data_IF_706303547204
#
_entry.id   IF_706303547204
#
_cell.length_a   1.000
_cell.length_b   1.000
_cell.length_c   1.000
_cell.angle_alpha   90.00
_cell.angle_beta   90.00
_cell.angle_gamma   90.00
#
_symmetry.space_group_name_H-M   'P 1'
#
loop_
_entity.id
_entity.type
_entity.pdbx_description
1 polymer ?
#
# COMPACT_ATOMS: atom_id res chain seq x y z
N UNK A 1 -57.39 5.31 72.91
CA UNK A 1 -57.44 5.64 71.79
C UNK A 1 -56.49 6.22 71.81
N UNK A 2 -55.43 7.36 72.12
CA UNK A 2 -54.31 8.19 72.02
C UNK A 2 -53.18 7.54 71.29
N UNK A 3 -53.13 6.07 72.03
CA UNK A 3 -51.15 5.62 71.50
C UNK A 3 -51.43 5.28 70.27
N UNK A 4 -52.24 4.77 69.36
CA UNK A 4 -52.64 4.06 68.27
C UNK A 4 -52.52 5.28 66.85
N UNK A 5 -52.86 6.60 67.35
CA UNK A 5 -53.09 7.33 66.18
C UNK A 5 -51.28 8.00 66.23
N UNK A 6 -50.57 8.40 67.02
CA UNK A 6 -49.27 8.41 67.31
C UNK A 6 -48.64 7.78 66.73
N UNK A 7 -48.90 6.65 66.40
CA UNK A 7 -47.75 5.48 65.59
C UNK A 7 -48.33 5.65 64.08
N UNK A 8 -49.41 5.60 63.74
CA UNK A 8 -50.28 5.98 62.55
C UNK A 8 -49.58 7.09 61.93
N UNK A 9 -49.46 8.11 62.01
CA UNK A 9 -48.91 9.01 62.07
C UNK A 9 -47.35 9.23 61.82
N UNK A 10 -46.54 8.54 62.84
CA UNK A 10 -45.36 8.24 62.18
C UNK A 10 -45.17 7.24 61.04
N UNK A 11 -45.53 6.17 61.09
CA UNK A 11 -45.61 5.40 59.79
C UNK A 11 -45.89 6.08 58.45
N UNK A 12 -46.54 7.04 58.12
CA UNK A 12 -47.12 7.73 57.25
C UNK A 12 -45.71 8.67 57.10
N UNK A 13 -45.46 9.72 58.25
CA UNK A 13 -44.44 10.32 58.14
C UNK A 13 -43.26 9.82 57.46
N UNK A 14 -42.55 8.39 58.52
CA UNK A 14 -41.74 7.63 57.84
C UNK A 14 -41.26 7.52 55.95
N UNK A 15 -42.73 7.11 56.09
CA UNK A 15 -43.03 6.70 54.29
C UNK A 15 -42.98 8.18 53.49
N UNK A 16 -43.62 9.10 53.95
CA UNK A 16 -43.45 10.82 52.92
C UNK A 16 -42.02 11.20 53.06
N UNK A 17 -40.96 10.62 53.71
CA UNK A 17 -39.81 11.12 54.36
C UNK A 17 -38.94 9.51 53.46
N UNK A 18 -39.19 8.84 53.18
CA UNK A 18 -38.71 8.35 52.62
C UNK A 18 -38.69 8.45 50.85
N UNK A 19 -40.24 8.58 50.66
CA UNK A 19 -40.55 8.92 49.11
C UNK A 19 -39.72 10.18 48.66
N UNK A 20 -39.82 11.16 49.53
CA UNK A 20 -39.09 12.53 49.25
C UNK A 20 -37.25 12.09 49.03
N UNK A 21 -37.23 11.23 50.22
CA UNK A 21 -35.56 10.97 50.01
C UNK A 21 -35.09 9.67 48.40
N UNK A 22 -36.08 9.02 48.26
CA UNK A 22 -35.55 8.59 47.09
C UNK A 22 -36.13 9.42 45.76
N UNK A 23 -36.61 10.17 45.89
CA UNK A 23 -36.82 11.77 44.61
C UNK A 23 -35.37 12.01 44.70
N UNK A 24 -35.35 12.47 45.52
CA UNK A 24 -33.71 13.60 45.46
C UNK A 24 -32.68 12.47 45.06
N UNK A 25 -32.79 11.46 45.26
CA UNK A 25 -31.51 9.81 44.65
C UNK A 25 -31.42 10.18 42.82
N UNK A 26 -32.36 10.42 42.36
CA UNK A 26 -31.85 10.95 40.78
C UNK A 26 -31.43 11.20 40.34
N UNK A 27 -29.80 11.94 40.86
CA UNK A 27 -29.00 13.00 40.18
C UNK A 27 -28.65 12.28 38.70
N UNK A 28 -29.61 12.70 37.41
CA UNK A 28 -28.78 11.72 36.32
C UNK A 28 -27.47 12.30 36.23
N UNK A 29 -26.44 11.27 36.21
CA UNK A 29 -24.99 11.36 36.13
C UNK A 29 -25.13 12.33 34.83
N UNK A 30 -24.46 13.22 34.43
CA UNK A 30 -23.85 14.23 33.58
C UNK A 30 -23.38 13.34 32.50
N UNK A 31 -23.66 12.89 31.14
CA UNK A 31 -23.24 12.08 30.51
C UNK A 31 -21.41 12.33 29.90
N UNK A 32 -20.67 11.36 30.20
CA UNK A 32 -19.79 11.50 30.33
C UNK A 32 -19.00 12.30 28.38
N UNK A 33 -19.29 13.26 28.72
CA UNK A 33 -18.57 14.28 27.80
C UNK A 33 -17.31 14.23 27.35
N UNK A 34 -16.87 13.82 26.23
CA UNK A 34 -15.89 13.89 25.74
C UNK A 34 -14.88 15.54 25.38
N UNK A 35 -14.33 15.92 27.14
CA UNK A 35 -13.91 17.12 26.47
C UNK A 35 -12.49 17.52 26.67
N UNK A 36 -11.93 16.93 25.88
CA UNK A 36 -10.72 17.03 25.53
C UNK A 36 -10.36 17.41 24.09
N UNK A 37 -8.95 17.83 24.32
CA UNK A 37 -8.26 18.45 22.66
C UNK A 37 -8.70 16.86 21.80
N UNK A 38 -9.05 17.64 20.62
CA UNK A 38 -8.97 16.36 19.26
C UNK A 38 -7.56 15.98 19.41
N UNK A 39 -7.30 14.77 19.37
CA UNK A 39 -6.03 13.43 18.48
C UNK A 39 -6.42 13.37 17.86
N UNK A 40 -5.22 12.95 16.69
CA UNK A 40 -5.07 12.65 15.29
C UNK A 40 -4.25 11.03 15.50
N UNK A 41 -4.70 10.41 14.85
CA UNK A 41 -4.01 9.07 14.77
C UNK A 41 -4.41 8.23 13.21
N UNK A 42 -3.40 7.52 13.04
CA UNK A 42 -3.44 6.11 11.73
C UNK A 42 -3.99 5.27 12.40
N UNK A 43 -5.08 4.96 11.31
CA UNK A 43 -6.41 3.97 11.55
C UNK A 43 -5.71 2.93 10.82
N UNK A 44 -4.67 1.96 11.16
CA UNK A 44 -4.37 1.07 10.52
C UNK A 44 -5.00 -0.45 11.38
N UNK A 45 -5.29 -1.32 9.68
CA UNK A 45 -5.88 -2.17 10.18
C UNK A 45 -4.80 -3.72 10.96
N UNK A 46 -5.78 -4.27 11.49
CA UNK A 46 -4.33 -5.35 12.59
C UNK A 46 -3.65 -5.57 11.84
N UNK A 47 -3.64 -5.97 10.38
CA UNK A 47 -2.18 -6.72 9.36
C UNK A 47 -1.12 -5.63 8.81
N UNK A 48 -1.59 -4.37 9.09
CA UNK A 48 -1.07 -2.64 8.72
C UNK A 48 -0.60 -2.54 9.82
N UNK A 49 -0.43 -2.93 11.30
CA UNK A 49 0.10 -2.21 12.27
C UNK A 49 1.61 -2.61 12.54
N UNK A 50 1.99 -3.71 11.85
CA UNK A 50 3.35 -3.85 11.89
C UNK A 50 3.84 -2.92 10.81
N UNK A 51 3.43 -3.31 9.62
CA UNK A 51 3.65 -2.85 8.15
C UNK A 51 2.74 -2.55 7.28
N UNK A 52 2.71 -1.82 6.13
CA UNK A 52 1.82 -1.75 5.22
C UNK A 52 2.83 -2.21 4.10
N UNK A 53 2.79 -2.92 3.38
CA UNK A 53 3.63 -3.68 2.63
C UNK A 53 3.24 -3.28 1.35
N UNK A 54 3.89 -2.67 0.16
CA UNK A 54 3.57 -2.25 -0.83
C UNK A 54 4.45 -3.17 -1.78
N UNK A 55 4.27 -3.83 -3.14
CA UNK A 55 5.12 -4.36 -4.26
C UNK A 55 4.67 -3.94 -5.40
N UNK A 56 5.98 -3.62 -6.43
CA UNK A 56 5.67 -3.14 -7.79
C UNK A 56 6.06 -4.46 -8.81
N UNK A 57 6.15 -5.61 -7.90
CA UNK A 57 6.64 -6.97 -8.80
C UNK A 57 6.16 -7.41 -9.58
N UNK A 58 4.44 -7.26 -9.82
CA UNK A 58 3.52 -7.78 -10.24
C UNK A 58 2.55 -6.85 -11.09
N UNK A 59 3.23 -5.84 -11.57
CA UNK A 59 2.88 -4.63 -12.02
C UNK A 59 4.37 -3.52 -12.80
N UNK A 60 4.83 -4.12 -13.86
CA UNK A 60 6.11 -3.35 -13.96
C UNK A 60 5.86 -2.61 -15.03
N UNK A 61 4.39 -1.96 -15.66
CA UNK A 61 4.23 -0.78 -16.44
C UNK A 61 4.50 0.20 -15.66
N UNK A 62 3.76 -0.20 -14.13
CA UNK A 62 3.38 1.29 -13.30
C UNK A 62 4.97 2.05 -13.01
N UNK A 63 5.26 3.15 -12.93
CA UNK A 63 5.91 3.72 -12.51
C UNK A 63 6.07 4.52 -11.17
N UNK A 64 4.73 4.48 -11.02
CA UNK A 64 4.29 5.16 -9.58
C UNK A 64 3.01 4.78 -8.93
N UNK A 65 2.70 5.38 -8.03
CA UNK A 65 1.12 4.57 -7.22
C UNK A 65 1.11 5.48 -6.25
N UNK A 66 -0.21 5.70 -5.52
CA UNK A 66 -0.52 6.21 -4.27
C UNK A 66 -1.28 5.09 -2.99
N UNK A 67 -0.08 5.05 -1.83
CA UNK A 67 -0.79 4.22 -0.73
C UNK A 67 -1.66 4.92 -0.22
N UNK A 68 -2.92 5.00 0.45
CA UNK A 68 -3.83 5.86 0.87
C UNK A 68 -3.92 5.14 2.30
N UNK A 69 -3.14 5.89 3.18
CA UNK A 69 -3.23 5.36 4.42
C UNK A 69 -4.41 6.54 5.70
N UNK A 70 -5.06 5.24 6.25
CA UNK A 70 -6.13 5.65 6.82
C UNK A 70 -5.92 6.80 7.94
N UNK A 71 -6.19 7.98 8.17
CA UNK A 71 -5.74 8.62 9.32
C UNK A 71 -7.44 9.36 10.44
N UNK A 72 -7.53 8.97 11.43
CA UNK A 72 -8.77 9.52 11.94
C UNK A 72 -8.42 10.63 13.59
N UNK A 73 -9.41 11.34 13.93
CA UNK A 73 -9.25 11.91 14.63
C UNK A 73 -10.36 11.20 16.24
N UNK A 74 -10.14 11.75 17.11
CA UNK A 74 -10.75 11.27 18.19
C UNK A 74 -10.71 12.59 19.12
N UNK A 75 -12.13 12.70 19.01
CA UNK A 75 -12.30 14.01 19.89
C UNK A 75 -13.55 14.48 19.17
N UNK A 76 -14.28 15.67 19.15
CA UNK A 76 -15.62 16.45 18.97
C UNK A 76 -15.04 16.50 17.31
N UNK A 77 -15.96 16.44 16.78
CA UNK A 77 -16.45 17.03 14.93
C UNK A 77 -16.96 18.57 15.00
N UNK A 78 -16.03 19.10 14.15
CA UNK A 78 -16.61 20.89 14.07
C UNK A 78 -17.08 21.07 12.89
N UNK A 79 -17.69 22.17 12.61
CA UNK A 79 -17.91 22.76 11.90
C UNK A 79 -17.15 23.56 10.43
N UNK A 80 -15.79 23.22 11.19
CA UNK A 80 -14.17 23.86 10.22
C UNK A 80 -13.38 22.87 9.99
N UNK A 81 -12.89 23.08 8.57
CA UNK A 81 -12.00 22.21 8.61
C UNK A 81 -10.66 22.50 9.28
N UNK A 82 -10.11 21.22 9.49
CA UNK A 82 -8.84 21.46 10.33
C UNK A 82 -7.71 21.05 9.57
N UNK A 83 -6.46 21.26 9.85
CA UNK A 83 -5.22 20.61 9.25
C UNK A 83 -4.09 19.43 10.11
N UNK A 84 -3.93 18.52 9.58
CA UNK A 84 -3.22 17.76 10.29
C UNK A 84 -1.74 17.95 9.47
N UNK A 85 -0.42 17.43 9.87
CA UNK A 85 0.68 17.88 9.53
C UNK A 85 1.78 16.22 10.28
N UNK A 86 1.80 15.42 8.74
CA UNK A 86 2.49 14.29 8.75
C UNK A 86 4.32 14.18 8.33
N UNK A 87 5.35 13.76 8.85
CA UNK A 87 6.48 13.54 8.06
C UNK A 87 7.22 12.56 8.23
N UNK A 88 8.09 12.12 7.35
CA UNK A 88 8.90 10.83 7.50
C UNK A 88 10.29 10.86 8.59
N UNK A 89 10.20 9.86 9.20
CA UNK A 89 11.36 9.84 10.50
C UNK A 89 12.51 9.15 9.12
N UNK A 90 13.21 10.53 8.96
CA UNK A 90 14.82 9.98 8.41
C UNK A 90 15.67 8.92 8.54
N UNK A 91 15.65 9.36 10.29
CA UNK A 91 16.92 7.89 10.62
C UNK A 91 16.02 6.87 10.91
N UNK A 92 15.06 6.45 10.59
CA UNK A 92 14.92 5.45 10.87
C UNK A 92 14.21 4.81 9.86
N UNK A 93 14.08 5.40 8.60
CA UNK A 93 13.51 5.33 6.77
C UNK A 93 14.54 4.94 5.93
N UNK A 94 15.06 4.63 5.01
CA UNK A 94 15.95 4.07 4.32
C UNK A 94 15.48 4.35 2.75
N UNK A 95 14.22 4.87 2.74
CA UNK A 95 14.11 5.67 1.38
C UNK A 95 13.76 6.64 1.12
N UNK A 96 14.23 7.54 -0.36
CA UNK A 96 15.28 8.74 -0.24
C UNK A 96 13.88 9.45 -0.83
N UNK A 97 13.45 10.64 -0.41
CA UNK A 97 12.50 11.69 -1.07
C UNK A 97 12.71 12.09 -2.18
N UNK A 98 12.29 12.36 -3.11
CA UNK A 98 12.21 12.50 -4.25
C UNK A 98 12.68 11.41 -5.33
N UNK A 99 13.41 10.43 -4.96
CA UNK A 99 13.70 8.86 -5.79
C UNK A 99 12.48 8.34 -5.42
N UNK A 100 12.50 7.92 -4.00
CA UNK A 100 11.31 6.64 -3.91
C UNK A 100 10.02 6.92 -3.50
N UNK A 101 9.54 8.34 -3.13
CA UNK A 101 8.22 8.82 -2.82
C UNK A 101 8.28 10.14 -3.12
N UNK A 102 7.11 10.91 -3.42
CA UNK A 102 7.13 12.15 -3.43
C UNK A 102 7.15 12.75 -1.71
N UNK A 103 8.04 14.05 -2.03
CA UNK A 103 8.02 14.43 -0.23
C UNK A 103 6.46 14.30 0.14
N UNK A 104 5.94 15.21 1.53
CA UNK A 104 4.96 14.92 2.39
C UNK A 104 4.54 16.55 2.14
N UNK A 105 3.43 16.83 1.94
CA UNK A 105 2.53 18.02 1.47
C UNK A 105 2.87 19.33 3.49
N UNK A 106 3.16 19.84 3.55
CA UNK A 106 3.25 20.39 4.88
C UNK A 106 2.13 20.04 5.77
N UNK A 107 0.55 20.26 5.30
CA UNK A 107 0.13 19.81 5.77
C UNK A 107 -1.17 19.21 4.76
N UNK A 108 -2.48 18.62 5.79
CA UNK A 108 -3.54 17.86 5.01
C UNK A 108 -4.84 18.02 5.31
N UNK A 109 -5.75 18.27 5.16
CA UNK A 109 -7.22 18.45 5.39
C UNK A 109 -7.84 17.48 5.88
N UNK A 110 -8.62 17.83 7.13
CA UNK A 110 -10.04 17.12 7.64
C UNK A 110 -10.86 17.47 7.19
N UNK A 111 -12.28 17.27 6.56
CA UNK A 111 -12.91 18.35 6.16
C UNK A 111 -13.95 18.38 7.04
N UNK A 112 -15.16 19.58 7.30
CA UNK A 112 -15.39 19.94 8.85
C UNK A 112 -16.90 19.44 8.46
N UNK A 113 -16.79 18.51 9.78
CA UNK A 113 -17.67 17.84 10.58
C UNK A 113 -17.73 16.04 10.25
N UNK A 114 -16.22 15.80 9.32
CA UNK A 114 -15.19 15.03 9.26
C UNK A 114 -14.49 14.31 10.19
N UNK A 115 -14.59 13.23 10.33
CA UNK A 115 -13.99 12.36 11.53
C UNK A 115 -12.60 11.67 10.90
N UNK A 116 -12.81 11.55 9.14
CA UNK A 116 -11.71 10.69 8.90
C UNK A 116 -11.00 11.38 7.63
N UNK A 117 -9.59 11.07 7.25
CA UNK A 117 -9.13 11.73 6.39
C UNK A 117 -7.98 10.63 5.55
N UNK A 118 -6.94 10.88 4.92
CA UNK A 118 -6.44 10.21 4.10
C UNK A 118 -5.00 10.74 3.95
N UNK A 119 -3.72 9.70 4.11
CA UNK A 119 -2.53 10.49 3.99
C UNK A 119 -2.34 9.56 2.28
N UNK A 120 -1.85 10.60 1.25
CA UNK A 120 -1.95 9.86 0.46
C UNK A 120 -0.24 9.83 -0.26
N UNK A 121 0.13 9.30 0.37
CA UNK A 121 1.85 8.91 0.08
C UNK A 121 2.28 8.39 -1.38
N UNK A 122 2.35 9.16 -2.13
CA UNK A 122 2.95 8.65 -3.65
C UNK A 122 3.93 8.74 -4.06
N UNK A 123 4.26 7.36 -4.26
CA UNK A 123 5.66 6.16 -4.37
C UNK A 123 5.58 5.71 -5.47
N UNK A 124 6.69 5.52 -5.69
CA UNK A 124 7.88 5.59 -6.89
C UNK A 124 8.06 3.99 -7.66
N UNK A 125 8.19 3.41 -8.77
CA UNK A 125 8.85 1.71 -9.02
C UNK A 125 10.34 2.47 -9.65
N UNK A 126 11.37 2.07 -8.57
CA UNK A 126 12.36 2.35 -8.93
C UNK A 126 13.22 1.21 -9.10
N UNK A 127 14.62 0.84 -9.50
CA UNK A 127 15.04 -0.45 -10.49
C UNK A 127 15.59 -1.13 -9.00
N UNK A 128 16.15 0.01 -8.27
CA UNK A 128 16.98 -0.85 -6.64
C UNK A 128 15.76 -1.13 -5.86
N UNK A 129 14.93 -1.24 -6.14
CA UNK A 129 13.73 -1.93 -5.21
C UNK A 129 13.29 -3.29 -6.05
N UNK A 130 13.99 -3.78 -6.84
CA UNK A 130 14.22 -5.08 -7.33
C UNK A 130 14.96 -5.84 -6.59
N UNK A 131 16.19 -5.46 -5.81
CA UNK A 131 17.08 -5.86 -5.13
C UNK A 131 17.12 -6.06 -4.01
N UNK A 132 16.39 -4.83 -2.99
CA UNK A 132 16.38 -4.53 -1.65
C UNK A 132 14.87 -3.68 -1.37
N UNK A 133 14.25 -4.00 -0.35
CA UNK A 133 13.12 -2.98 0.04
C UNK A 133 13.25 -1.79 0.77
N UNK A 134 12.78 -0.96 -0.06
CA UNK A 134 13.14 0.32 1.13
C UNK A 134 11.97 0.82 2.17
N UNK A 135 11.94 1.14 3.27
CA UNK A 135 10.77 1.57 4.18
C UNK A 135 11.52 3.19 4.50
N UNK A 136 9.85 3.49 4.26
CA UNK A 136 9.40 4.77 4.98
C UNK A 136 8.67 4.39 6.49
N UNK A 137 9.44 5.69 7.32
CA UNK A 137 8.68 5.48 9.01
C UNK A 137 7.84 6.88 8.62
N UNK A 138 6.52 6.84 8.25
CA UNK A 138 5.54 7.84 8.83
C UNK A 138 5.16 8.38 10.13
N UNK A 139 5.22 9.52 10.54
CA UNK A 139 4.44 9.92 11.80
C UNK A 139 3.78 11.27 11.43
N UNK A 140 2.68 11.42 12.46
CA UNK A 140 2.17 12.54 12.68
C UNK A 140 2.67 13.57 13.73
N UNK A 141 2.20 14.75 13.66
CA UNK A 141 2.65 15.57 14.24
C UNK A 141 1.92 16.76 14.88
N UNK A 142 1.82 16.92 16.66
CA UNK A 142 0.93 17.60 16.92
C UNK A 142 1.03 18.92 16.25
N UNK A 143 -0.33 19.17 16.18
CA UNK A 143 -0.65 20.75 15.59
C UNK A 143 -1.79 21.91 16.68
N UNK A 144 -2.07 23.09 16.07
CA UNK A 144 -3.25 23.47 16.41
C UNK A 144 -4.23 23.44 16.76
N UNK A 145 -4.90 22.15 15.75
CA UNK A 145 -6.31 21.31 15.62
C UNK A 145 -5.77 19.96 16.27
N UNK A 146 -4.59 19.55 17.08
CA UNK A 146 -4.64 17.81 17.35
C UNK A 146 -3.44 17.75 18.32
N UNK A 147 -3.88 16.94 18.89
CA UNK A 147 -2.83 16.62 19.94
C UNK A 147 -2.73 14.55 18.91
N UNK A 148 -1.61 14.81 19.99
CA UNK A 148 -0.92 13.49 19.60
C UNK A 148 -0.04 12.46 20.83
N UNK A 149 -1.82 12.85 21.73
CA UNK A 149 -1.10 11.56 23.21
C UNK A 149 -0.70 10.33 23.78
N UNK A 150 -1.25 9.81 22.34
CA UNK A 150 -1.13 8.30 21.83
C UNK A 150 0.04 7.83 21.47
N UNK A 151 1.13 7.51 21.35
CA UNK A 151 2.40 7.45 20.52
C UNK A 151 2.88 5.85 19.73
N UNK A 152 1.74 4.64 20.29
CA UNK A 152 1.49 4.02 19.43
C UNK A 152 0.86 4.02 18.07
N UNK A 153 -0.07 5.38 18.05
CA UNK A 153 -1.08 4.74 16.89
C UNK A 153 -0.39 6.21 15.85
N UNK A 154 0.47 7.13 16.65
CA UNK A 154 1.23 8.10 15.45
C UNK A 154 1.59 7.77 14.66
N UNK A 155 2.77 6.68 14.23
CA UNK A 155 3.42 6.05 13.51
C UNK A 155 2.78 4.85 12.69
N UNK A 156 3.38 4.79 11.18
CA UNK A 156 2.72 4.43 9.99
C UNK A 156 4.00 3.66 9.50
N UNK A 157 4.55 2.10 9.47
CA UNK A 157 6.40 1.84 8.46
C UNK A 157 5.13 1.49 7.34
N UNK A 158 5.94 1.78 6.19
CA UNK A 158 5.64 1.32 4.50
C UNK A 158 6.76 0.90 4.06
N UNK A 159 6.72 -0.24 3.96
CA UNK A 159 7.71 -1.17 3.13
C UNK A 159 7.30 -1.26 1.57
N UNK A 160 8.39 -0.68 0.71
CA UNK A 160 8.52 -0.73 -0.83
C UNK A 160 8.97 -1.73 -1.32
N UNK A 161 8.78 -2.36 -2.36
CA UNK A 161 9.75 -3.85 -3.07
C UNK A 161 9.09 -4.11 -4.34
N UNK A 162 10.05 -4.14 -5.17
CA UNK A 162 9.71 -4.51 -6.60
C UNK A 162 10.35 -6.37 -6.54
N UNK A 163 10.97 -6.93 -5.55
CA UNK A 163 11.11 -8.02 -5.67
C UNK A 163 10.39 -9.20 -6.10
N UNK A 164 10.74 -10.01 -7.26
CA UNK A 164 10.33 -11.26 -7.64
C UNK A 164 11.29 -12.28 -7.22
N UNK A 165 10.38 -12.99 -6.33
CA UNK A 165 11.16 -14.83 -6.55
C UNK A 165 10.95 -15.78 -7.00
N UNK A 166 11.83 -16.44 -7.20
CA UNK A 166 10.96 -17.95 -8.39
C UNK A 166 9.95 -18.74 -7.32
N UNK A 167 8.93 -18.88 -8.25
CA UNK A 167 7.47 -19.33 -7.60
C UNK A 167 7.69 -20.80 -7.84
N UNK A 168 7.44 -21.40 -7.01
CA UNK A 168 7.49 -23.13 -6.61
C UNK A 168 6.82 -23.91 -8.22
N UNK A 169 6.31 -23.48 -8.81
CA UNK A 169 5.71 -23.82 -9.76
C UNK A 169 6.66 -23.58 -11.37
N UNK A 170 7.53 -22.58 -11.26
CA UNK A 170 8.41 -21.99 -12.00
C UNK A 170 9.27 -23.27 -13.07
N UNK A 171 9.87 -23.66 -12.51
CA UNK A 171 10.68 -25.27 -12.77
C UNK A 171 9.83 -26.22 -13.93
N UNK A 172 8.36 -26.44 -13.62
CA UNK A 172 7.56 -27.18 -14.41
C UNK A 172 7.33 -26.78 -15.57
N UNK A 173 7.46 -24.93 -15.67
CA UNK A 173 6.84 -24.95 -17.23
C UNK A 173 7.60 -24.26 -17.76
N UNK A 174 8.27 -22.82 -16.91
CA UNK A 174 9.32 -21.96 -17.66
C UNK A 174 11.08 -22.39 -17.57
N UNK A 175 11.29 -23.52 -17.12
CA UNK A 175 12.74 -23.88 -17.15
C UNK A 175 13.78 -23.10 -16.09
N UNK A 176 14.80 -22.78 -16.66
CA UNK A 176 15.40 -21.97 -16.13
C UNK A 176 15.31 -20.54 -15.47
N UNK A 177 15.64 -20.12 -14.01
CA UNK A 177 14.84 -18.99 -13.51
C UNK A 177 15.98 -17.89 -14.23
N UNK A 178 15.54 -16.75 -14.52
CA UNK A 178 15.74 -15.14 -13.97
C UNK A 178 14.92 -14.32 -14.06
N UNK A 179 15.17 -13.16 -13.18
CA UNK A 179 13.95 -12.36 -12.59
C UNK A 179 13.73 -11.25 -13.88
N UNK A 180 14.23 -11.41 -14.58
CA UNK A 180 14.08 -10.72 -15.99
C UNK A 180 12.99 -11.66 -16.77
N UNK A 181 13.68 -13.16 -16.99
CA UNK A 181 12.92 -14.25 -17.70
C UNK A 181 11.03 -14.01 -17.01
N UNK A 182 10.74 -13.72 -15.24
CA UNK A 182 9.80 -13.51 -14.72
C UNK A 182 8.71 -12.40 -15.38
N UNK A 183 9.43 -11.23 -15.48
CA UNK A 183 9.38 -10.32 -15.29
C UNK A 183 8.53 -10.36 -17.17
N UNK A 184 9.35 -10.62 -17.91
CA UNK A 184 8.52 -10.92 -19.16
C UNK A 184 7.39 -12.12 -19.82
N UNK A 185 7.55 -12.91 -18.56
CA UNK A 185 6.24 -13.96 -18.39
C UNK A 185 5.22 -13.20 -17.92
N UNK A 186 5.30 -12.32 -17.00
CA UNK A 186 4.45 -11.46 -16.45
C UNK A 186 3.80 -10.37 -17.14
N UNK A 187 4.56 -9.71 -18.28
CA UNK A 187 3.62 -8.80 -19.17
C UNK A 187 3.74 -9.62 -20.25
N UNK A 188 4.10 -10.65 -20.55
CA UNK A 188 3.13 -11.74 -22.14
C UNK A 188 1.84 -11.70 -21.43
N UNK A 189 1.64 -12.62 -20.45
CA UNK A 189 0.46 -13.47 -19.94
C UNK A 189 -0.40 -12.84 -18.98
N UNK A 190 0.18 -11.57 -18.02
CA UNK A 190 -0.80 -11.01 -17.07
C UNK A 190 -1.03 -11.76 -15.70
N UNK A 191 -0.38 -13.51 -15.75
CA UNK A 191 -0.14 -14.53 -14.81
C UNK A 191 0.08 -14.49 -14.04
N UNK A 192 0.37 -14.75 -12.76
CA UNK A 192 1.29 -14.42 -11.85
C UNK A 192 1.43 -16.28 -10.67
N UNK A 193 0.61 -16.87 -11.37
CA UNK A 193 0.72 -17.81 -10.68
C UNK A 193 0.36 -19.13 -11.75
N UNK A 194 0.91 -19.96 -12.20
CA UNK A 194 0.13 -21.80 -12.38
C UNK A 194 0.13 -22.52 -12.03
N UNK A 195 -0.82 -23.14 -11.71
CA UNK A 195 -1.25 -24.40 -11.29
C UNK A 195 -0.05 -26.05 -11.38
N UNK A 196 -0.09 -26.42 -9.97
CA UNK A 196 0.98 -27.76 -10.28
C UNK A 196 -0.03 -28.65 -10.43
N UNK A 197 -1.45 -28.96 -10.86
CA UNK A 197 -2.11 -29.59 -10.77
C UNK A 197 -1.97 -30.42 -12.01
N UNK A 198 -1.67 -31.95 -12.47
CA UNK A 198 -1.75 -32.88 -13.84
C UNK A 198 -2.75 -32.18 -14.98
N UNK A 199 -3.94 -32.02 -14.15
CA UNK A 199 -5.32 -31.78 -15.53
C UNK A 199 -5.47 -30.52 -15.67
N UNK A 200 -4.20 -29.19 -14.87
CA UNK A 200 -3.97 -28.34 -16.09
C UNK A 200 -3.16 -28.17 -16.79
N UNK A 201 -2.38 -29.44 -16.95
CA UNK A 201 -1.29 -29.26 -17.82
C UNK A 201 -1.32 -28.00 -19.19
N UNK A 202 -2.33 -29.04 -19.89
CA UNK A 202 -2.40 -28.22 -21.23
C UNK A 202 -2.72 -26.64 -21.03
N UNK A 203 -3.39 -26.52 -20.11
CA UNK A 203 -3.17 -24.79 -19.97
C UNK A 203 -2.25 -23.78 -20.14
N UNK A 204 -1.30 -24.69 -18.58
CA UNK A 204 0.02 -24.17 -18.30
C UNK A 204 1.10 -23.89 -19.31
N UNK A 205 1.32 -25.17 -20.26
CA UNK A 205 1.86 -25.51 -21.46
C UNK A 205 1.57 -24.05 -22.52
N UNK A 206 0.02 -23.87 -22.86
CA UNK A 206 -0.25 -22.78 -23.54
C UNK A 206 0.40 -21.27 -22.88
N UNK A 207 0.23 -21.28 -21.81
CA UNK A 207 0.63 -20.14 -21.23
C UNK A 207 1.89 -19.78 -21.07
N UNK A 208 2.58 -20.74 -20.98
CA UNK A 208 4.31 -20.55 -20.63
C UNK A 208 4.58 -20.68 -22.40
N UNK A 209 3.94 -21.34 -23.50
CA UNK A 209 4.25 -20.78 -24.46
C UNK A 209 4.36 -19.41 -24.66
N UNK A 210 3.38 -18.84 -24.33
CA UNK A 210 2.85 -17.12 -23.95
C UNK A 210 4.38 -17.05 -24.72
N UNK A 211 5.30 -17.02 -23.71
CA UNK A 211 6.50 -16.63 -23.31
C UNK A 211 7.62 -16.59 -24.32
N UNK A 212 7.05 -17.81 -24.67
CA UNK A 212 8.45 -18.30 -25.69
C UNK A 212 8.19 -17.85 -27.37
N UNK A 213 7.14 -17.46 -27.89
CA UNK A 213 6.97 -16.66 -28.92
C UNK A 213 7.43 -15.59 -28.78
N UNK A 214 7.06 -15.10 -27.42
CA UNK A 214 7.98 -13.39 -27.38
C UNK A 214 9.47 -13.59 -27.73
N UNK A 215 9.57 -14.77 -26.83
CA UNK A 215 11.59 -14.75 -26.64
C UNK A 215 11.89 -15.17 -27.82
N UNK A 216 11.22 -15.47 -28.80
CA UNK A 216 12.05 -15.94 -30.31
C UNK A 216 11.24 -14.50 -31.37
N UNK A 217 10.38 -14.25 -31.29
CA UNK A 217 9.48 -13.06 -32.16
C UNK A 217 9.43 -11.36 -31.54
N UNK A 218 10.27 -10.56 -30.98
CA UNK A 218 10.18 -9.78 -29.99
C UNK A 218 9.61 -8.46 -30.32
N UNK A 219 9.88 -7.96 -31.69
CA UNK A 219 9.37 -6.96 -32.82
C UNK A 219 8.36 -7.18 -33.17
N UNK A 220 7.73 -8.50 -33.22
CA UNK A 220 6.75 -8.56 -33.91
C UNK A 220 5.61 -9.03 -32.93
N UNK A 221 5.97 -9.56 -31.91
CA UNK A 221 5.15 -9.47 -30.28
C UNK A 221 4.92 -7.68 -29.97
N UNK A 222 6.10 -7.24 -29.93
CA UNK A 222 5.56 -5.55 -29.79
C UNK A 222 4.69 -4.96 -30.90
N UNK A 223 4.69 -5.67 -31.81
CA UNK A 223 3.79 -4.70 -33.57
C UNK A 223 2.74 -4.98 -33.03
N UNK A 224 2.35 -6.70 -32.19
CA UNK A 224 1.11 -6.88 -32.68
C UNK A 224 0.62 -6.73 -31.25
N UNK A 225 0.88 -6.67 -29.76
CA UNK A 225 0.71 -6.11 -28.90
C UNK A 225 1.00 -4.30 -28.30
N UNK A 226 0.18 -3.60 -28.96
CA UNK A 226 0.54 -2.28 -29.05
C UNK A 226 -0.04 -1.60 -27.87
N UNK A 227 -1.57 -2.10 -27.15
CA UNK A 227 -2.21 -1.93 -26.31
C UNK A 227 -1.88 -2.22 -24.88
N UNK A 228 -0.80 -3.22 -24.93
CA UNK A 228 0.13 -3.24 -23.67
C UNK A 228 1.05 -2.07 -23.85
N UNK A 229 1.53 -1.48 -24.67
CA UNK A 229 2.32 0.34 -24.36
C UNK A 229 3.58 -0.41 -24.36
N UNK A 230 4.40 -1.30 -24.31
CA UNK A 230 5.17 -1.64 -24.62
C UNK A 230 5.83 -1.23 -25.64
N UNK A 231 7.60 -0.65 -25.46
CA UNK A 231 7.93 -0.41 -27.24
C UNK A 231 9.73 -0.71 -26.89
N UNK A 232 10.44 -0.64 -28.25
CA UNK A 232 11.40 -0.91 -28.18
C UNK A 232 12.25 0.74 -28.96
N UNK A 233 13.25 0.83 -28.33
CA UNK A 233 14.00 1.82 -28.46
C UNK A 233 15.41 1.39 -28.55
N UNK A 234 16.00 1.80 -29.96
CA UNK A 234 17.64 1.46 -30.58
C UNK A 234 18.26 1.95 -29.08
N UNK A 235 19.39 1.60 -28.64
CA UNK A 235 20.45 1.56 -27.26
C UNK A 235 20.73 3.07 -28.05
N UNK A 236 21.89 2.41 -29.00
CA UNK A 236 22.32 3.85 -29.83
C UNK A 236 21.68 4.39 -30.91
N UNK A 237 21.53 5.44 -31.45
CA UNK A 237 20.42 6.18 -32.34
C UNK A 237 21.12 5.36 -33.72
N UNK A 238 20.64 4.39 -34.46
CA UNK A 238 20.52 3.91 -35.78
C UNK A 238 21.55 2.93 -35.80
N UNK A 239 21.18 2.20 -34.97
CA UNK A 239 22.07 0.93 -34.48
C UNK A 239 20.88 -0.01 -34.05
N UNK A 240 21.23 -1.38 -35.04
CA UNK A 240 20.15 -2.20 -34.99
C UNK A 240 20.99 -3.61 -33.60
N UNK A 241 21.90 -3.37 -33.57
CA UNK A 241 22.62 -4.27 -32.16
C UNK A 241 22.04 -4.65 -31.07
N UNK A 242 21.33 -3.74 -30.07
CA UNK A 242 20.77 -3.46 -29.11
C UNK A 242 19.84 -2.43 -29.05
N UNK A 243 18.54 -2.97 -28.30
CA UNK A 243 17.35 -2.03 -27.90
C UNK A 243 16.99 -1.98 -26.60
N UNK A 244 16.61 -1.35 -26.06
CA UNK A 244 15.31 -1.15 -24.90
C UNK A 244 14.16 -1.55 -24.71
N UNK A 245 13.87 -2.84 -24.44
CA UNK A 245 12.51 -3.24 -23.87
C UNK A 245 11.41 -2.50 -22.62
N UNK A 246 11.21 -1.35 -23.12
CA UNK A 246 9.86 -0.75 -21.60
C UNK A 246 8.53 -0.24 -22.07
N UNK A 247 8.44 0.24 -21.02
CA UNK A 247 7.13 1.10 -21.54
C UNK A 247 7.22 2.86 -20.62
N UNK A 248 6.53 3.91 -21.93
CA UNK A 248 6.53 5.01 -21.32
C UNK A 248 6.46 5.48 -20.66
N UNK A 249 5.20 4.86 -20.09
CA UNK A 249 5.02 5.08 -18.05
C UNK A 249 5.93 4.78 -17.38
N UNK A 250 6.86 4.04 -17.42
CA UNK A 250 7.61 3.71 -16.34
C UNK A 250 9.11 3.37 -17.15
N UNK A 251 9.61 4.43 -17.75
CA UNK A 251 11.09 5.03 -18.54
C UNK A 251 12.38 4.01 -17.90
N UNK A 252 12.56 4.05 -16.37
CA UNK A 252 13.73 3.93 -15.40
C UNK A 252 13.49 2.31 -15.37
N UNK A 253 12.43 1.53 -16.33
CA UNK A 253 12.99 0.12 -16.03
C UNK A 253 12.88 -0.10 -17.65
N UNK A 254 13.97 -0.51 -17.97
CA UNK A 254 14.25 -0.99 -19.24
C UNK A 254 15.26 -2.60 -19.70
N UNK A 255 14.87 -3.52 -20.05
CA UNK A 255 15.29 -4.88 -20.76
C UNK A 255 15.87 -4.60 -20.92
N UNK A 256 17.07 -5.18 -21.35
CA UNK A 256 17.71 -4.84 -22.74
C UNK A 256 17.64 -6.42 -23.89
N UNK A 257 17.84 -6.18 -24.59
CA UNK A 257 17.40 -7.02 -26.06
C UNK A 257 18.61 -6.39 -26.99
N UNK A 258 19.53 -8.18 -27.34
CA UNK A 258 20.59 -7.67 -28.17
C UNK A 258 20.95 -8.51 -29.06
N UNK A 259 21.54 -8.23 -30.07
CA UNK A 259 21.33 -9.51 -31.10
C UNK A 259 23.04 -10.29 -30.98
N UNK A 260 22.85 -11.33 -31.01
CA UNK A 260 24.09 -12.27 -30.63
C UNK A 260 24.57 -12.30 -32.11
N UNK A 261 25.75 -12.22 -32.23
CA UNK A 261 26.53 -11.83 -33.36
C UNK A 261 26.78 -13.42 -34.04
N UNK A 262 26.60 -14.48 -33.72
CA UNK A 262 26.85 -16.03 -33.78
C UNK A 262 25.84 -16.15 -34.33
N UNK A 263 24.52 -16.25 -33.94
CA UNK A 263 23.28 -16.61 -34.67
C UNK A 263 22.65 -15.45 -35.12
N UNK A 264 22.59 -14.49 -35.22
CA UNK A 264 21.84 -13.53 -36.07
C UNK A 264 20.92 -12.81 -35.52
N UNK A 265 20.27 -13.54 -34.55
CA UNK A 265 19.10 -13.41 -33.73
C UNK A 265 19.08 -12.61 -32.06
N UNK A 266 17.94 -12.11 -31.82
CA UNK A 266 17.82 -11.15 -30.76
C UNK A 266 17.41 -12.03 -29.32
N UNK A 267 18.42 -11.88 -28.15
CA UNK A 267 18.07 -12.16 -27.02
C UNK A 267 17.90 -11.16 -26.03
N UNK A 268 16.86 -11.33 -25.02
CA UNK A 268 16.42 -10.47 -23.72
C UNK A 268 17.81 -10.75 -23.01
N UNK A 269 18.07 -9.88 -22.28
CA UNK A 269 19.70 -9.74 -21.47
C UNK A 269 19.38 -9.89 -19.74
N UNK A 270 19.52 -11.07 -18.90
CA UNK A 270 18.95 -10.75 -17.51
C UNK A 270 19.67 -10.30 -16.84
N UNK A 271 19.51 -9.98 -15.71
CA UNK A 271 19.85 -9.15 -14.33
C UNK A 271 21.71 -9.84 -14.28
N UNK A 272 21.99 -11.00 -14.52
CA UNK A 272 23.25 -11.47 -14.60
C UNK A 272 24.44 -11.73 -16.03
N UNK A 273 23.54 -10.64 -16.83
CA UNK A 273 24.30 -10.08 -18.22
C UNK A 273 23.96 -12.03 -19.31
N UNK A 274 22.98 -12.75 -18.55
CA UNK A 274 23.15 -14.07 -19.75
C UNK A 274 21.58 -13.88 -20.54
N UNK A 275 21.81 -14.65 -21.72
CA UNK A 275 20.67 -14.52 -22.74
C UNK A 275 19.75 -15.17 -22.52
N UNK A 276 18.43 -14.78 -21.70
CA UNK A 276 16.93 -15.28 -21.31
C UNK A 276 16.36 -16.51 -22.86
N UNK A 277 16.42 -17.56 -22.30
CA UNK A 277 15.84 -18.48 -23.64
C UNK A 277 14.67 -19.04 -22.74
#
# INVERSE_FOLDING_TARGET
MSQYIKIVLSRRGCYLLCMVLLAAACKKAEPLTFDHAANIYFDLSQDQKDSISYTFAYDLAKGSDTINIPVTISGKRIAQDRFYTAYVEADSSTAIPGIHFKPLEPQYPIPALEGRAVLPLIVYNRPDLEDSSRTIILKLRASGDFGIENPTIIKAKVVLSARLEQPAWWSMWCGAYSRTKHQLFLIVTGVTELSTVGLDAPKNLYIANLLTVMLNNPFDWVANNTGKGYVLEAVTPGSTDAYYFYTPQNPNKKIRLQKNTGSGRYFFIDENGQEVR
#
